data_IF_074484037798
#
_entry.id   IF_074484037798
#
_cell.length_a   1.000
_cell.length_b   1.000
_cell.length_c   1.000
_cell.angle_alpha   90.00
_cell.angle_beta   90.00
_cell.angle_gamma   90.00
#
_symmetry.space_group_name_H-M   'P 1'
#
loop_
_entity.id
_entity.type
_entity.pdbx_description
1 polymer ?
#
# COMPACT_ATOMS: atom_id res chain seq x y z
N UNK A 1 -17.05 37.74 32.02
CA UNK A 1 -17.94 37.19 31.35
C UNK A 1 -17.71 35.72 31.45
N UNK A 2 -18.16 34.84 32.36
CA UNK A 2 -17.49 33.52 32.98
C UNK A 2 -16.77 33.25 32.53
N UNK A 3 -15.64 32.59 32.62
CA UNK A 3 -14.43 31.66 32.23
C UNK A 3 -15.13 30.21 32.38
N UNK A 4 -16.00 29.87 31.39
CA UNK A 4 -16.07 28.25 31.41
C UNK A 4 -14.96 28.13 30.89
N UNK A 5 -14.13 26.98 31.52
CA UNK A 5 -13.51 26.31 30.44
C UNK A 5 -14.29 25.24 29.76
N UNK A 6 -14.65 25.40 28.61
CA UNK A 6 -14.98 24.48 27.70
C UNK A 6 -13.93 23.45 27.50
N UNK A 7 -13.79 22.84 28.13
CA UNK A 7 -13.15 21.64 28.08
C UNK A 7 -13.70 20.63 27.28
N UNK A 8 -13.74 20.28 25.96
CA UNK A 8 -13.94 19.09 24.68
C UNK A 8 -12.88 18.30 25.22
N UNK A 9 -13.34 16.94 25.88
CA UNK A 9 -12.07 15.71 26.01
C UNK A 9 -12.00 15.33 24.71
N UNK A 10 -12.90 15.49 23.40
CA UNK A 10 -13.02 14.19 22.93
C UNK A 10 -12.35 15.58 21.38
N UNK A 11 -11.71 16.31 21.37
CA UNK A 11 -11.41 17.36 19.98
C UNK A 11 -10.14 17.89 20.83
N UNK A 12 -8.90 18.07 19.85
CA UNK A 12 -7.75 18.71 20.43
C UNK A 12 -7.51 19.78 18.96
N UNK A 13 -8.17 21.16 19.43
CA UNK A 13 -8.32 22.05 18.04
C UNK A 13 -6.54 21.88 17.75
N UNK A 14 -6.16 22.34 16.56
CA UNK A 14 -4.90 22.63 15.78
C UNK A 14 -4.02 23.85 16.38
N UNK A 15 -4.70 24.69 17.51
CA UNK A 15 -3.47 25.61 17.86
C UNK A 15 -3.45 25.22 19.80
N UNK A 16 -4.15 24.11 19.78
CA UNK A 16 -3.72 23.20 21.51
C UNK A 16 -2.17 23.32 21.03
N UNK A 17 -1.68 23.42 22.27
CA UNK A 17 -0.07 22.46 23.07
C UNK A 17 -0.32 21.42 22.85
N UNK A 18 -1.66 20.69 23.15
CA UNK A 18 -1.69 19.22 22.64
C UNK A 18 -1.73 18.42 21.35
N UNK A 19 -1.80 19.25 20.65
CA UNK A 19 -1.86 19.03 18.84
C UNK A 19 -0.34 18.56 18.35
N UNK A 20 -0.37 17.29 18.29
CA UNK A 20 1.01 16.40 17.91
C UNK A 20 1.26 16.83 16.96
N UNK A 21 1.79 18.18 16.84
CA UNK A 21 2.71 18.40 15.49
C UNK A 21 4.29 19.01 15.86
N UNK A 22 5.04 17.61 16.36
CA UNK A 22 6.24 17.74 16.44
C UNK A 22 7.49 17.40 15.95
N UNK A 23 7.10 17.39 14.10
CA UNK A 23 8.04 17.61 13.67
C UNK A 23 8.74 19.10 13.74
N UNK A 24 10.26 19.15 12.73
CA UNK A 24 10.92 20.01 12.70
C UNK A 24 10.49 20.84 11.78
N UNK A 25 10.06 20.34 10.95
CA UNK A 25 9.37 20.79 9.61
C UNK A 25 7.51 21.09 8.82
N UNK A 26 7.03 21.28 8.53
CA UNK A 26 5.72 21.54 8.07
C UNK A 26 5.96 20.18 7.00
N UNK A 27 6.92 19.78 6.52
CA UNK A 27 6.56 18.82 5.54
C UNK A 27 6.56 17.31 5.80
N UNK A 28 7.37 17.17 7.29
CA UNK A 28 7.87 16.19 8.64
C UNK A 28 6.55 16.38 9.37
N UNK A 29 5.31 17.39 9.77
CA UNK A 29 4.24 17.13 10.45
C UNK A 29 3.30 16.37 9.39
N UNK A 30 3.09 17.03 7.91
CA UNK A 30 2.47 16.12 7.02
C UNK A 30 2.48 14.60 6.68
N UNK A 31 4.50 14.30 6.68
CA UNK A 31 4.35 13.06 6.60
C UNK A 31 3.46 12.20 7.82
N UNK A 32 3.85 12.58 8.50
CA UNK A 32 3.57 11.68 9.81
C UNK A 32 1.68 11.89 10.32
N UNK A 33 1.09 12.60 9.84
CA UNK A 33 -0.07 12.88 9.46
C UNK A 33 -0.49 11.49 8.54
N UNK A 34 0.14 11.56 7.09
CA UNK A 34 -0.47 10.89 6.07
C UNK A 34 -0.15 9.38 6.54
N UNK A 35 1.64 9.17 7.47
CA UNK A 35 1.64 8.13 7.91
C UNK A 35 0.75 7.35 8.89
N UNK A 36 0.03 8.25 10.01
CA UNK A 36 -0.68 7.61 10.63
C UNK A 36 -2.20 7.48 9.72
N UNK A 37 -2.29 7.89 9.28
CA UNK A 37 -3.31 7.78 8.48
C UNK A 37 -3.09 6.47 7.75
N UNK A 38 -2.48 5.76 6.60
CA UNK A 38 -2.02 4.55 6.22
C UNK A 38 -1.88 3.72 6.95
N UNK A 39 -1.42 3.81 8.42
CA UNK A 39 -1.89 3.30 9.41
C UNK A 39 -3.02 2.20 9.82
N UNK A 40 -3.72 3.88 10.12
CA UNK A 40 -5.02 3.45 10.66
C UNK A 40 -5.35 2.55 9.27
N UNK A 41 -5.55 2.77 8.18
CA UNK A 41 -5.99 2.05 7.03
C UNK A 41 -5.62 0.63 6.78
N UNK A 42 -3.94 0.27 6.82
CA UNK A 42 -3.54 -0.70 6.99
C UNK A 42 -4.07 -1.66 8.42
N UNK A 43 -3.96 -1.28 9.04
CA UNK A 43 -4.79 -2.25 10.89
C UNK A 43 -6.23 -2.55 10.09
N UNK A 44 -7.38 -0.97 9.61
CA UNK A 44 -8.23 -2.09 8.78
C UNK A 44 -8.19 -3.17 8.33
N UNK A 45 -7.60 -3.06 7.31
CA UNK A 45 -7.44 -4.00 6.27
C UNK A 45 -7.34 -5.18 6.55
N UNK A 46 -5.96 -5.31 7.53
CA UNK A 46 -5.71 -6.23 7.79
C UNK A 46 -7.04 -7.22 8.72
N UNK A 47 -7.27 -6.15 9.74
CA UNK A 47 -8.43 -6.83 10.97
C UNK A 47 -10.16 -7.48 9.63
N UNK A 48 -10.23 -7.06 8.40
CA UNK A 48 -10.98 -7.53 7.64
C UNK A 48 -10.59 -8.34 6.49
N UNK A 49 -9.27 -8.64 6.38
CA UNK A 49 -8.83 -9.98 5.85
C UNK A 49 -8.39 -11.08 6.87
N UNK A 50 -8.06 -11.08 8.29
CA UNK A 50 -8.68 -11.53 9.02
C UNK A 50 -9.69 -12.37 8.90
N UNK A 51 -10.70 -11.06 9.52
CA UNK A 51 -12.37 -11.45 10.03
C UNK A 51 -12.89 -12.21 8.76
N UNK A 52 -12.49 -11.76 7.64
CA UNK A 52 -13.24 -12.48 6.47
C UNK A 52 -12.58 -13.72 6.19
N UNK A 53 -11.47 -13.99 6.54
CA UNK A 53 -10.44 -15.59 6.42
C UNK A 53 -10.07 -15.39 5.09
N UNK A 54 -9.83 -14.48 4.43
CA UNK A 54 -8.97 -14.18 3.16
C UNK A 54 -7.42 -14.84 3.35
N UNK A 55 -7.36 -15.74 2.98
CA UNK A 55 -5.93 -16.10 2.30
C UNK A 55 -4.78 -15.64 1.45
N UNK A 56 -3.84 -15.32 1.41
CA UNK A 56 -3.30 -14.79 -0.11
C UNK A 56 -1.93 -14.40 1.10
N UNK A 57 -1.20 -13.87 -0.45
CA UNK A 57 -0.22 -12.81 -0.26
C UNK A 57 -0.73 -11.22 -0.45
N UNK A 58 0.62 -10.81 0.23
CA UNK A 58 0.59 -9.25 -0.05
C UNK A 58 1.64 -8.88 -1.57
N UNK A 59 0.91 -7.73 -2.06
CA UNK A 59 1.55 -7.68 -3.07
C UNK A 59 1.66 -5.60 -3.31
N UNK A 60 2.96 -5.19 -3.06
CA UNK A 60 3.12 -3.67 -2.94
C UNK A 60 3.64 -3.15 -4.05
N UNK A 61 2.81 -2.54 -4.61
CA UNK A 61 3.74 -1.30 -6.35
C UNK A 61 4.07 -0.06 -6.08
N UNK A 62 5.35 -0.51 -5.66
CA UNK A 62 5.76 1.23 -5.37
C UNK A 62 6.26 1.11 -3.75
N UNK A 63 7.18 0.66 -3.64
CA UNK A 63 7.42 0.23 -2.51
C UNK A 63 8.52 1.04 -1.29
N UNK A 64 9.64 2.36 -2.03
CA UNK A 64 10.33 3.17 -1.45
C UNK A 64 11.13 2.68 -0.31
N UNK A 65 11.01 3.74 0.51
CA UNK A 65 11.55 3.36 2.01
C UNK A 65 11.05 2.01 2.84
N UNK A 66 10.63 1.07 2.66
CA UNK A 66 10.24 0.35 3.28
C UNK A 66 8.82 0.41 4.13
N UNK A 67 8.44 1.90 4.38
CA UNK A 67 7.50 2.24 4.93
C UNK A 67 6.22 1.31 5.22
N UNK A 68 5.07 1.67 4.02
CA UNK A 68 3.97 0.87 4.34
C UNK A 68 3.72 -0.34 4.16
N UNK A 69 5.34 -1.11 3.45
CA UNK A 69 5.66 -2.29 3.31
C UNK A 69 5.99 -3.04 5.03
N UNK A 70 6.42 -2.50 5.89
CA UNK A 70 6.86 -2.49 7.34
C UNK A 70 4.77 -2.47 7.86
N UNK A 71 4.37 -1.66 7.58
CA UNK A 71 2.70 -1.25 8.42
C UNK A 71 2.55 -2.47 8.17
N UNK A 72 2.46 -3.21 6.79
CA UNK A 72 1.65 -4.48 6.93
C UNK A 72 2.20 -5.49 7.25
N UNK A 73 3.40 -5.82 7.43
CA UNK A 73 4.17 -6.65 7.67
C UNK A 73 4.21 -6.60 9.28
N UNK A 74 3.97 -5.69 9.86
CA UNK A 74 4.07 -6.00 11.45
C UNK A 74 2.85 -5.80 11.97
N UNK A 75 1.46 -5.22 11.22
CA UNK A 75 0.44 -5.55 11.59
C UNK A 75 0.15 -7.26 11.51
N UNK A 76 -0.18 -7.64 10.24
CA UNK A 76 0.18 -9.12 10.21
C UNK A 76 0.93 -9.69 10.95
N UNK A 77 2.15 -9.91 11.43
CA UNK A 77 2.70 -10.50 12.33
C UNK A 77 2.00 -10.15 13.87
N UNK A 78 1.54 -8.68 14.27
CA UNK A 78 1.29 -8.66 15.27
C UNK A 78 -0.11 -9.19 15.38
N UNK A 79 -1.04 -9.69 14.83
CA UNK A 79 -2.47 -10.10 14.85
C UNK A 79 -2.02 -12.27 15.29
N UNK A 80 -1.12 -12.42 13.81
CA UNK A 80 -0.97 -13.92 14.12
C UNK A 80 -0.19 -14.59 15.29
N UNK A 81 0.75 -13.19 15.70
CA UNK A 81 1.24 -13.63 17.74
C UNK A 81 0.41 -13.34 18.36
N UNK A 82 -1.27 -12.72 18.14
CA UNK A 82 -2.01 -12.85 19.03
C UNK A 82 -3.22 -13.37 19.48
N UNK A 83 -3.56 -13.80 18.13
CA UNK A 83 -4.81 -14.48 17.70
C UNK A 83 -4.59 -16.22 17.58
N UNK A 84 -3.43 -16.48 16.91
CA UNK A 84 -3.35 -17.95 16.77
C UNK A 84 -3.74 -18.18 15.20
N UNK A 85 -4.42 -19.50 15.57
CA UNK A 85 -5.36 -20.31 14.28
C UNK A 85 -6.93 -19.56 13.89
N UNK A 86 -7.20 -18.88 12.85
CA UNK A 86 -8.28 -18.58 13.21
C UNK A 86 -9.58 -19.13 12.52
N UNK A 87 -10.72 -19.09 13.34
CA UNK A 87 -11.88 -19.61 12.68
C UNK A 87 -11.66 -20.23 11.44
N UNK A 88 -11.80 -19.33 10.67
CA UNK A 88 -11.64 -19.75 9.14
C UNK A 88 -10.36 -20.43 8.36
N UNK A 89 -9.54 -21.33 9.67
CA UNK A 89 -7.90 -21.61 9.30
C UNK A 89 -6.92 -20.98 8.85
N UNK A 90 -6.69 -19.66 8.71
CA UNK A 90 -5.94 -18.76 8.34
C UNK A 90 -4.78 -19.13 9.54
N UNK A 91 -3.39 -19.72 9.56
CA UNK A 91 -2.78 -20.32 10.17
C UNK A 91 -1.16 -19.49 10.63
N UNK A 92 -0.82 -18.71 11.66
CA UNK A 92 0.46 -18.21 11.50
C UNK A 92 1.82 -18.86 10.85
N UNK A 93 2.38 -18.14 9.85
CA UNK A 93 3.76 -18.61 9.45
C UNK A 93 4.87 -18.48 10.06
N UNK A 94 5.85 -19.57 9.76
CA UNK A 94 7.41 -18.90 9.65
C UNK A 94 7.80 -17.68 9.17
N UNK A 95 8.57 -16.98 9.63
CA UNK A 95 8.33 -15.31 9.62
C UNK A 95 7.92 -14.81 9.93
N UNK A 96 6.69 -15.04 10.68
CA UNK A 96 5.43 -13.93 11.17
C UNK A 96 4.32 -14.48 10.24
N UNK A 97 3.33 -13.50 10.74
CA UNK A 97 1.94 -13.16 10.05
C UNK A 97 1.60 -14.05 9.67
N UNK A 98 0.05 -14.19 8.94
CA UNK A 98 -0.74 -14.85 8.17
C UNK A 98 -0.88 -15.29 6.58
N UNK A 99 -0.39 -13.98 6.03
CA UNK A 99 -0.41 -13.74 4.58
C UNK A 99 1.09 -14.74 4.31
N UNK A 100 0.78 -15.60 2.65
CA UNK A 100 1.76 -16.35 2.40
C UNK A 100 3.10 -16.08 1.82
N UNK A 101 3.30 -14.82 1.31
CA UNK A 101 4.54 -14.27 1.04
C UNK A 101 4.27 -12.63 0.46
N UNK A 102 5.27 -11.80 0.91
CA UNK A 102 4.88 -10.51 0.86
C UNK A 102 6.22 -10.44 -0.43
N UNK A 103 5.12 -9.49 -1.18
CA UNK A 103 5.97 -9.27 -2.96
C UNK A 103 6.24 -7.63 -3.05
N UNK A 104 7.34 -7.32 -2.70
CA UNK A 104 8.00 -5.76 -3.49
C UNK A 104 8.20 -6.22 -4.42
N UNK A 105 7.07 -5.04 -5.40
CA UNK A 105 7.93 -4.43 -6.78
C UNK A 105 7.61 -3.04 -7.09
N UNK A 106 9.15 -2.78 -7.47
CA UNK A 106 10.00 -1.44 -7.85
C UNK A 106 10.85 -1.49 -8.89
N UNK A 107 10.98 -0.36 -8.88
CA UNK A 107 12.53 -0.35 -10.21
C UNK A 107 13.47 -0.49 -8.94
N UNK A 108 13.56 0.10 -7.62
CA UNK A 108 14.93 -0.30 -6.97
C UNK A 108 15.71 1.29 -7.34
N UNK A 109 15.54 1.66 -8.48
CA UNK A 109 15.78 2.83 -9.16
C UNK A 109 15.67 3.97 -9.24
N UNK A 110 14.07 4.27 -8.67
CA UNK A 110 13.56 5.77 -8.39
C UNK A 110 12.52 5.82 -10.14
N UNK A 111 12.36 7.13 -10.37
CA UNK A 111 11.52 7.21 -11.96
C UNK A 111 12.59 7.22 -12.62
N UNK A 112 11.91 6.67 -13.67
CA UNK A 112 12.63 6.67 -15.23
C UNK A 112 13.12 7.98 -16.00
N UNK A 113 14.00 7.93 -16.77
CA UNK A 113 14.48 9.26 -17.34
C UNK A 113 13.85 10.36 -18.30
N UNK A 114 12.40 9.60 -18.47
CA UNK A 114 11.59 9.90 -19.30
C UNK A 114 10.41 10.80 -18.32
N UNK A 115 10.53 10.56 -17.12
CA UNK A 115 9.74 11.08 -15.96
C UNK A 115 9.02 12.36 -16.37
N UNK A 116 7.73 12.83 -16.93
CA UNK A 116 7.56 14.45 -17.20
C UNK A 116 6.01 14.64 -16.59
N UNK A 117 6.16 14.48 -15.47
CA UNK A 117 5.03 14.39 -14.43
C UNK A 117 5.42 15.82 -13.41
N UNK A 118 4.49 16.79 -13.33
CA UNK A 118 4.59 17.25 -12.21
C UNK A 118 5.57 18.72 -11.73
N UNK A 119 5.09 19.61 -11.09
CA UNK A 119 6.24 20.20 -10.98
C UNK A 119 7.27 20.27 -9.20
N UNK A 120 7.38 19.05 -8.44
CA UNK A 120 7.39 18.39 -7.23
C UNK A 120 9.20 17.82 -7.74
N UNK A 121 10.10 18.15 -6.86
CA UNK A 121 11.52 17.75 -7.21
C UNK A 121 11.72 16.64 -6.98
N UNK A 122 10.69 15.54 -6.57
CA UNK A 122 10.88 14.21 -6.96
C UNK A 122 10.62 13.58 -7.90
N UNK A 123 10.35 14.31 -8.98
CA UNK A 123 9.88 13.39 -10.52
C UNK A 123 10.75 14.33 -11.10
N UNK A 124 11.96 14.28 -10.77
CA UNK A 124 13.06 13.55 -11.74
C UNK A 124 13.91 12.36 -11.97
N UNK A 125 14.78 12.35 -13.05
CA UNK A 125 15.30 11.18 -13.51
C UNK A 125 15.78 10.69 -12.15
N UNK A 126 15.73 8.95 -11.53
CA UNK A 126 16.49 8.65 -9.68
C UNK A 126 16.22 9.13 -8.82
N UNK A 127 15.01 10.57 -8.92
CA UNK A 127 14.17 10.87 -7.56
C UNK A 127 13.31 9.47 -7.40
N UNK A 128 13.40 9.52 -5.37
CA UNK A 128 12.68 8.55 -4.85
C UNK A 128 13.62 7.08 -4.91
N UNK A 129 14.53 6.89 -5.32
CA UNK A 129 15.44 5.75 -5.09
C UNK A 129 15.70 5.34 -3.93
N UNK A 130 14.99 4.18 -3.61
CA UNK A 130 15.89 3.57 -2.37
C UNK A 130 16.26 1.99 -3.17
N UNK A 131 17.68 1.36 -3.22
CA UNK A 131 17.86 0.07 -3.66
C UNK A 131 17.80 -0.91 -3.03
N UNK A 132 17.29 -2.07 -3.70
CA UNK A 132 16.39 -3.51 -3.50
C UNK A 132 17.43 -3.81 -1.88
N UNK A 133 18.97 -3.83 -1.49
CA UNK A 133 19.44 -4.02 -0.05
C UNK A 133 19.19 -2.99 0.79
N UNK A 134 19.24 -2.16 0.33
CA UNK A 134 18.54 -0.56 1.40
C UNK A 134 17.54 -1.09 1.87
N UNK A 135 16.25 -1.30 1.14
CA UNK A 135 14.91 -1.93 1.02
C UNK A 135 15.17 -2.99 2.77
N UNK A 136 15.96 -3.76 2.28
CA UNK A 136 16.00 -5.10 2.98
C UNK A 136 16.40 -4.84 4.24
N UNK A 137 17.50 -4.29 4.04
CA UNK A 137 18.15 -4.04 5.09
C UNK A 137 16.99 -2.80 6.03
N UNK A 138 16.22 -1.86 5.86
CA UNK A 138 15.05 -1.13 6.03
C UNK A 138 14.26 -1.70 6.78
N UNK A 139 13.50 -3.18 5.90
CA UNK A 139 12.85 -4.00 7.05
C UNK A 139 13.45 -4.91 7.90
N UNK A 140 14.54 -5.06 7.65
CA UNK A 140 15.37 -5.61 8.98
C UNK A 140 15.42 -4.57 10.66
N UNK A 141 15.70 -3.44 9.97
CA UNK A 141 16.09 -2.71 11.20
C UNK A 141 14.74 -1.82 11.60
N UNK A 142 13.57 -2.07 11.35
CA UNK A 142 12.24 -2.16 11.66
C UNK A 142 11.45 -3.34 12.44
N UNK A 143 12.66 -4.26 12.14
CA UNK A 143 11.97 -5.65 13.17
C UNK A 143 11.12 -6.61 12.25
N UNK A 144 11.45 -6.34 10.71
CA UNK A 144 10.85 -7.21 9.89
C UNK A 144 11.45 -8.63 9.84
N UNK A 145 10.95 -9.95 9.43
CA UNK A 145 11.74 -10.70 9.09
C UNK A 145 11.46 -11.16 6.62
N UNK A 146 12.42 -11.07 6.44
CA UNK A 146 12.75 -11.23 5.32
C UNK A 146 12.51 -12.35 4.45
N UNK A 147 12.51 -13.51 5.23
CA UNK A 147 11.97 -14.94 4.96
C UNK A 147 11.44 -15.16 3.86
N UNK A 148 9.99 -14.31 3.42
CA UNK A 148 9.37 -14.43 2.76
C UNK A 148 9.19 -13.03 1.55
N UNK A 149 9.59 -12.08 2.34
CA UNK A 149 9.97 -10.92 1.04
C UNK A 149 10.24 -11.48 0.10
N UNK A 150 9.75 -11.24 -1.53
CA UNK A 150 10.18 -11.37 -2.60
C UNK A 150 10.37 -10.27 -3.51
N UNK A 151 11.68 -9.81 -3.75
CA UNK A 151 11.80 -8.55 -4.36
C UNK A 151 11.77 -8.58 -6.62
N UNK A 152 10.91 -8.40 -6.92
CA UNK A 152 10.82 -7.91 -8.36
C UNK A 152 11.15 -7.11 -8.50
N UNK A 153 12.41 -6.38 -9.32
CA UNK A 153 12.98 -5.76 -10.09
C UNK A 153 12.75 -4.99 -11.03
N UNK A 154 12.83 -3.77 -11.59
CA UNK A 154 12.70 -3.18 -12.47
C UNK A 154 10.82 -2.40 -12.91
N UNK A 155 11.34 -1.25 -13.55
CA UNK A 155 10.13 -0.80 -14.36
C UNK A 155 8.97 -1.83 -14.58
N UNK A 156 7.42 -1.52 -14.21
CA UNK A 156 6.35 -2.38 -14.19
C UNK A 156 6.52 -3.28 -16.16
N UNK A 157 6.50 -1.83 -17.15
CA UNK A 157 6.58 -2.48 -18.57
C UNK A 157 7.42 -3.33 -19.11
N UNK A 158 8.76 -3.28 -17.96
CA UNK A 158 9.74 -5.02 -18.33
C UNK A 158 9.45 -5.97 -17.62
N UNK A 159 8.90 -5.27 -15.86
CA UNK A 159 9.71 -6.55 -15.30
C UNK A 159 7.99 -7.48 -14.85
N UNK A 160 7.08 -6.68 -15.14
CA UNK A 160 5.16 -7.08 -15.20
C UNK A 160 5.49 -8.61 -16.52
N UNK A 161 6.13 -9.12 -16.71
CA UNK A 161 6.23 -10.67 -17.32
C UNK A 161 4.91 -11.59 -17.17
N UNK A 162 4.41 -11.73 -18.69
CA UNK A 162 3.74 -13.03 -18.53
C UNK A 162 4.78 -14.11 -18.18
N UNK A 163 5.78 -14.73 -18.51
CA UNK A 163 6.58 -15.72 -17.71
C UNK A 163 6.63 -15.54 -15.93
N UNK A 164 6.50 -14.05 -15.40
CA UNK A 164 6.57 -13.92 -14.14
C UNK A 164 5.12 -14.44 -13.53
N UNK A 165 4.17 -14.06 -14.36
CA UNK A 165 2.81 -14.41 -14.16
C UNK A 165 2.34 -15.56 -14.23
N UNK A 166 3.49 -16.38 -15.34
CA UNK A 166 3.24 -18.19 -15.22
C UNK A 166 3.71 -18.86 -14.05
N UNK A 167 4.61 -17.75 -13.60
CA UNK A 167 5.40 -18.47 -12.37
C UNK A 167 4.52 -18.36 -11.23
N UNK A 168 3.75 -17.08 -10.88
CA UNK A 168 2.90 -16.84 -9.98
C UNK A 168 1.42 -17.86 -10.23
N UNK A 169 0.93 -17.70 -11.25
CA UNK A 169 0.14 -18.90 -11.80
C UNK A 169 0.33 -20.45 -10.51
N UNK A 170 1.70 -20.58 -11.50
CA UNK A 170 2.21 -22.38 -11.31
C UNK A 170 2.25 -22.33 -9.66
N UNK A 171 2.87 -21.09 -9.23
CA UNK A 171 2.66 -21.35 -7.54
C UNK A 171 1.77 -20.68 -6.28
N UNK A 172 0.04 -20.61 -7.43
CA UNK A 172 -1.15 -20.24 -6.93
C UNK A 172 -1.12 -19.17 -6.03
N UNK A 173 0.25 -18.39 -6.20
CA UNK A 173 -0.08 -16.84 -5.73
C UNK A 173 -1.57 -16.52 -5.93
N UNK A 174 -2.54 -16.17 -4.67
CA UNK A 174 -3.63 -14.90 -4.68
C UNK A 174 -3.03 -14.31 -3.59
N UNK A 175 -3.45 -12.61 -4.01
CA UNK A 175 -3.52 -11.71 -3.58
C UNK A 175 -5.03 -11.79 -2.60
N UNK A 176 -4.24 -11.68 -1.00
CA UNK A 176 -5.33 -11.12 -0.04
C UNK A 176 -4.70 -9.23 0.56
N UNK A 177 -4.40 -8.96 -0.33
CA UNK A 177 -3.60 -7.16 -0.02
C UNK A 177 -2.96 -6.95 -1.25
N UNK A 178 -3.34 -6.14 -1.93
CA UNK A 178 -3.01 -5.31 -3.25
C UNK A 178 -2.85 -3.68 -2.79
N UNK A 179 -1.64 -3.15 -2.68
CA UNK A 179 -1.49 -1.99 -2.51
C UNK A 179 -0.40 -1.45 -3.79
N UNK A 180 -0.80 -0.61 -4.68
CA UNK A 180 -0.18 0.28 -5.78
C UNK A 180 0.15 1.74 -5.08
N UNK A 181 1.42 2.14 -5.37
CA UNK A 181 1.99 3.52 -5.08
C UNK A 181 2.88 3.82 -6.13
N UNK A 182 2.36 3.78 -7.59
CA UNK A 182 3.08 3.68 -8.87
C UNK A 182 3.28 5.70 -9.44
N UNK A 183 2.22 6.59 -9.09
CA UNK A 183 2.38 7.68 -9.17
C UNK A 183 1.90 7.90 -10.88
N UNK A 184 1.96 7.21 -11.73
CA UNK A 184 1.99 7.48 -13.48
C UNK A 184 0.74 6.78 -13.99
N UNK A 185 0.25 7.11 -14.93
CA UNK A 185 -1.11 6.54 -15.40
C UNK A 185 -0.72 5.38 -16.25
N UNK A 186 0.69 5.26 -16.53
CA UNK A 186 1.31 3.69 -17.76
C UNK A 186 1.67 3.02 -16.32
N UNK A 187 1.98 3.15 -15.58
CA UNK A 187 2.05 2.49 -14.25
C UNK A 187 0.89 1.60 -13.80
N UNK A 188 -0.11 2.69 -13.61
CA UNK A 188 -1.13 1.94 -12.76
C UNK A 188 -2.08 0.98 -14.30
N UNK A 189 -1.86 1.50 -15.22
CA UNK A 189 -2.20 0.27 -16.18
C UNK A 189 -1.30 -1.27 -16.28
N UNK A 190 0.02 -0.65 -16.39
CA UNK A 190 1.06 -2.20 -16.31
C UNK A 190 0.38 -2.70 -15.11
N UNK A 191 0.20 -2.47 -13.87
CA UNK A 191 0.17 -3.34 -13.18
C UNK A 191 -1.38 -3.46 -12.78
N UNK A 192 -2.71 -2.71 -13.36
CA UNK A 192 -3.71 -3.35 -13.29
C UNK A 192 -4.06 -4.31 -14.22
N UNK A 193 -3.29 -4.51 -15.63
CA UNK A 193 -3.81 -5.51 -16.48
C UNK A 193 -2.62 -6.90 -15.97
N UNK A 194 -1.59 -6.85 -15.12
CA UNK A 194 -0.85 -7.87 -14.61
C UNK A 194 -1.37 -8.64 -13.33
N UNK A 195 -1.82 -8.09 -12.54
CA UNK A 195 -2.60 -8.11 -11.09
C UNK A 195 -3.74 -8.62 -11.49
N UNK A 196 -4.74 -8.46 -11.99
CA UNK A 196 -5.98 -9.04 -12.38
C UNK A 196 -6.16 -10.46 -12.24
N UNK A 197 -5.26 -11.19 -12.52
CA UNK A 197 -5.33 -12.69 -12.20
C UNK A 197 -4.94 -13.64 -11.34
N UNK A 198 -4.62 -12.32 -10.41
CA UNK A 198 -4.24 -12.85 -8.95
C UNK A 198 -5.02 -12.49 -8.03
N UNK A 199 -6.10 -11.49 -8.15
CA UNK A 199 -7.17 -11.08 -7.39
C UNK A 199 -8.33 -12.55 -7.29
N UNK A 200 -9.13 -12.08 -5.93
CA UNK A 200 -10.07 -13.24 -5.29
C UNK A 200 -10.90 -12.53 -4.73
N UNK A 201 -12.38 -13.01 -4.85
CA UNK A 201 -12.96 -12.09 -3.83
C UNK A 201 -13.22 -11.93 -2.67
N UNK A 202 -13.02 -10.67 -1.92
CA UNK A 202 -12.54 -10.03 -0.80
C UNK A 202 -11.47 -9.89 -0.85
N UNK A 203 -10.53 -9.59 -1.62
CA UNK A 203 -9.09 -8.95 -2.18
C UNK A 203 -9.19 -7.79 -1.87
N UNK A 204 -8.66 -7.14 -0.53
CA UNK A 204 -8.24 -5.57 -0.85
C UNK A 204 -7.78 -4.75 -1.49
N UNK A 205 -8.02 -4.34 -1.78
CA UNK A 205 -7.66 -2.97 -2.99
C UNK A 205 -7.06 -1.40 -2.37
N UNK A 206 -5.40 -1.36 -2.39
CA UNK A 206 -5.57 0.04 -2.09
C UNK A 206 -4.34 0.80 -3.09
N UNK A 207 -5.44 2.28 -3.45
CA UNK A 207 -4.79 3.03 -4.66
C UNK A 207 -4.28 4.17 -3.97
N UNK A 208 -2.47 4.38 -3.34
CA UNK A 208 -2.16 5.06 -2.52
C UNK A 208 -2.43 6.82 -3.30
N UNK A 209 -2.77 6.84 -4.48
CA UNK A 209 -2.21 8.20 -4.83
C UNK A 209 -3.20 8.71 -5.74
N UNK A 210 -4.41 7.95 -5.37
CA UNK A 210 -5.71 7.95 -6.54
C UNK A 210 -6.40 8.96 -6.72
N UNK A 211 -6.07 10.04 -5.72
CA UNK A 211 -7.10 11.45 -5.97
C UNK A 211 -5.95 12.40 -6.58
N UNK A 212 -4.46 12.09 -6.69
CA UNK A 212 -2.92 13.03 -7.05
C UNK A 212 -3.71 13.65 -8.34
N UNK A 213 -4.07 13.34 -9.40
CA UNK A 213 -4.23 14.64 -10.60
C UNK A 213 -5.65 15.16 -10.11
N UNK A 214 -5.55 15.87 -9.12
CA UNK A 214 -6.50 17.19 -9.01
C UNK A 214 -7.58 16.05 -8.83
N UNK A 215 -7.99 14.91 -7.92
CA UNK A 215 -8.76 13.92 -8.37
C UNK A 215 -10.01 13.88 -9.98
N UNK A 216 -9.21 14.34 -11.13
CA UNK A 216 -9.86 14.20 -12.00
C UNK A 216 -9.97 13.04 -12.43
N UNK A 217 -11.31 12.62 -13.42
CA UNK A 217 -11.38 11.33 -13.10
C UNK A 217 -10.67 11.01 -14.71
N UNK A 218 -9.97 11.77 -15.71
CA UNK A 218 -10.10 12.10 -17.37
C UNK A 218 -8.61 11.76 -17.13
N UNK A 219 -7.64 11.55 -15.95
CA UNK A 219 -6.10 11.76 -15.77
C UNK A 219 -5.40 10.90 -14.76
N UNK A 220 -4.45 10.13 -14.67
CA UNK A 220 -3.66 9.68 -13.97
C UNK A 220 -4.77 8.84 -13.19
N UNK A 221 -3.78 8.07 -11.79
CA UNK A 221 -4.36 6.71 -11.65
C UNK A 221 -6.15 6.36 -11.77
N UNK A 222 -7.13 7.33 -11.57
CA UNK A 222 -8.41 7.42 -11.59
C UNK A 222 -8.75 7.17 -13.24
N UNK A 223 -8.03 7.77 -14.40
CA UNK A 223 -7.98 7.57 -15.57
C UNK A 223 -7.79 5.66 -15.88
N UNK A 224 -7.01 5.54 -15.68
CA UNK A 224 -6.39 3.79 -15.63
C UNK A 224 -6.97 3.23 -14.71
N UNK A 225 -7.71 3.19 -13.52
CA UNK A 225 -8.89 2.43 -13.03
C UNK A 225 -9.86 2.37 -13.38
N UNK A 226 -10.34 3.44 -14.19
CA UNK A 226 -11.74 3.90 -14.77
C UNK A 226 -11.77 3.06 -16.11
N UNK A 227 -10.13 3.05 -17.02
CA UNK A 227 -10.47 2.12 -18.70
C UNK A 227 -10.07 0.83 -17.91
N UNK A 228 -9.76 0.23 -16.50
CA UNK A 228 -9.18 -1.36 -16.43
C UNK A 228 -10.90 -1.46 -15.88
N UNK A 229 -11.41 -0.88 -15.21
CA UNK A 229 -13.28 -1.91 -14.75
C UNK A 229 -14.21 -1.86 -15.59
N UNK A 230 -14.18 -1.16 -17.32
CA UNK A 230 -14.20 -1.44 -18.40
C UNK A 230 -14.00 -3.16 -18.77
N UNK A 231 -12.35 -3.26 -18.60
CA UNK A 231 -11.59 -4.78 -19.09
C UNK A 231 -11.48 -5.75 -18.22
N UNK A 232 -11.72 -5.65 -17.11
CA UNK A 232 -11.88 -7.13 -16.06
C UNK A 232 -12.89 -7.96 -15.92
N UNK A 233 -12.97 -8.69 -15.36
CA UNK A 233 -13.94 -9.21 -14.66
C UNK A 233 -14.51 -9.13 -13.58
N UNK A 234 -13.50 -8.40 -12.45
CA UNK A 234 -13.52 -7.62 -11.02
C UNK A 234 -14.68 -7.15 -11.08
N UNK A 235 -15.75 -6.83 -9.94
CA UNK A 235 -16.07 -5.42 -9.43
C UNK A 235 -15.49 -5.29 -8.01
N UNK A 236 -15.85 -4.08 -8.16
CA UNK A 236 -14.68 -3.09 -6.87
C UNK A 236 -16.21 -2.10 -5.85
N UNK A 237 -15.82 -2.90 -4.36
CA UNK A 237 -16.99 -1.67 -3.80
C UNK A 237 -15.87 -1.15 -3.08
N UNK A 238 -16.27 0.13 -2.99
CA UNK A 238 -15.65 1.21 -2.26
C UNK A 238 -15.73 0.74 -0.63
N UNK A 239 -14.22 0.72 0.14
CA UNK A 239 -13.73 0.57 1.35
C UNK A 239 -13.72 1.65 2.34
N UNK A 240 -12.19 2.19 2.05
CA UNK A 240 -12.11 3.16 3.16
C UNK A 240 -10.95 3.98 2.24
N UNK A 241 -11.71 5.05 2.81
CA UNK A 241 -10.56 6.03 2.15
C UNK A 241 -9.22 6.45 2.68
N UNK A 242 -8.15 7.23 2.37
CA UNK A 242 -7.00 6.85 3.28
C UNK A 242 -6.61 8.31 3.09
N UNK A 243 -6.62 9.33 3.87
CA UNK A 243 -6.29 10.88 3.53
C UNK A 243 -7.19 11.19 2.75
N UNK A 244 -6.40 12.71 2.17
CA UNK A 244 -7.43 12.87 1.14
C UNK A 244 -7.25 12.28 -0.12
N UNK A 245 -5.78 11.59 -0.64
CA UNK A 245 -4.80 11.09 -1.89
C UNK A 245 -5.44 9.78 -2.45
N UNK A 246 -5.45 8.63 -0.96
CA UNK A 246 -6.07 6.93 -1.17
C UNK A 246 -7.03 7.03 -1.19
N UNK A 247 -7.40 5.79 -1.86
CA UNK A 247 -8.57 5.22 -1.67
C UNK A 247 -8.76 3.27 -1.93
N UNK A 248 -9.36 2.97 -1.23
CA UNK A 248 -9.09 1.42 -1.45
C UNK A 248 -10.68 0.27 -1.86
N UNK A 249 -10.56 -0.78 -1.85
CA UNK A 249 -11.52 -1.19 -3.05
C UNK A 249 -11.71 -2.58 -2.21
N UNK A 250 -13.07 -3.02 -1.99
CA UNK A 250 -13.00 -4.97 -2.13
C UNK A 250 -13.28 -5.63 -2.96
N UNK A 251 -12.68 -6.30 -3.79
CA UNK A 251 -12.85 -7.30 -5.07
C UNK A 251 -13.40 -7.95 -4.67
N UNK A 252 -15.11 -8.16 -5.55
CA UNK A 252 -15.83 -9.00 -5.71
C UNK A 252 -16.36 -10.01 -6.80
#
# INVERSE_FOLDING_TARGET
>A
MSDGNFEEPYFIPANSPEFLANGETWIENNQRFRQSQKFDFYRNAIDFIIGSHIAGSYLEFGTHRARTFTMVMGLDDFYAKNMGVTAGGLTPKSGGGYMDKYFAFDSFEGFPDDVNVRDHAQYKPGGAKTESDEFLNLLTSYGQSTERVELIKGFYENSLTKSLATRFVNESVKASLVTIDCNLYESYKSVFTWVDQFMQPGTVLYLDDFNSERALPTQGPKLAFKEYKEQTKWRFEPFLSVGWCGYSFIVC
#
